data_IF_408177944786
#
_entry.id   IF_408177944786
#
_cell.length_a   1.000
_cell.length_b   1.000
_cell.length_c   1.000
_cell.angle_alpha   90.00
_cell.angle_beta   90.00
_cell.angle_gamma   90.00
#
_symmetry.space_group_name_H-M   'P 1'
#
loop_
_entity.id
_entity.type
_entity.pdbx_description
1 polymer ?
#
# COMPACT_ATOMS: atom_id res chain seq x y z
N UNK A 1 2.04 -6.73 24.78
CA UNK A 1 2.84 -6.58 26.08
C UNK A 1 4.50 -6.96 25.45
N UNK A 2 4.61 -7.76 24.92
CA UNK A 2 5.95 -7.97 24.27
C UNK A 2 6.51 -7.54 23.82
N UNK A 3 5.94 -6.44 22.49
CA UNK A 3 6.38 -5.23 21.95
C UNK A 3 6.05 -3.91 22.46
N UNK A 4 5.46 -3.75 23.33
CA UNK A 4 5.11 -2.54 24.05
C UNK A 4 4.26 -1.62 23.21
N UNK A 5 3.63 -1.90 22.01
CA UNK A 5 2.55 -1.35 21.08
C UNK A 5 1.47 -0.65 21.95
N UNK A 6 1.18 0.79 20.82
CA UNK A 6 0.12 1.62 21.99
C UNK A 6 -1.13 0.89 21.49
N UNK A 7 -1.30 0.81 19.94
CA UNK A 7 -2.49 -0.42 19.87
C UNK A 7 -2.31 -1.46 19.02
N UNK A 8 -3.45 -1.91 18.41
CA UNK A 8 -3.42 -3.24 17.94
C UNK A 8 -4.62 -3.33 17.18
N UNK A 9 -5.01 -4.08 16.24
CA UNK A 9 -6.44 -4.56 15.53
C UNK A 9 -5.79 -6.04 14.84
N UNK A 10 -6.42 -7.03 14.99
CA UNK A 10 -7.36 -8.00 14.33
C UNK A 10 -8.59 -8.22 13.38
N UNK A 11 -8.90 -8.20 12.38
CA UNK A 11 -10.21 -8.64 11.74
C UNK A 11 -9.77 -10.15 11.27
N UNK A 12 -11.08 -10.66 10.87
CA UNK A 12 -11.47 -11.84 10.78
C UNK A 12 -11.94 -11.93 9.63
N UNK A 13 -12.03 -12.27 8.41
CA UNK A 13 -13.28 -11.61 7.23
C UNK A 13 -12.93 -13.20 6.47
N UNK A 14 -14.66 -13.76 6.15
CA UNK A 14 -14.63 -14.82 5.32
C UNK A 14 -14.46 -14.48 3.68
N UNK A 15 -13.35 -15.29 3.37
CA UNK A 15 -12.53 -14.62 1.44
C UNK A 15 -13.84 -14.94 0.59
N UNK A 16 -15.04 -15.66 1.05
CA UNK A 16 -16.43 -15.99 0.08
C UNK A 16 -17.06 -14.99 -0.39
N UNK A 17 -17.27 -14.17 1.02
CA UNK A 17 -18.11 -13.24 1.14
C UNK A 17 -18.21 -12.07 1.49
N UNK A 18 -16.54 -11.94 1.47
CA UNK A 18 -16.11 -10.62 2.63
C UNK A 18 -17.19 -9.95 3.52
N UNK A 19 -17.39 -11.11 4.62
CA UNK A 19 -18.31 -10.52 5.64
C UNK A 19 -16.97 -11.28 7.06
N UNK A 20 -17.21 -10.10 7.84
CA UNK A 20 -16.46 -9.37 8.47
C UNK A 20 -17.08 -10.54 9.82
N UNK A 21 -16.48 -11.57 10.55
CA UNK A 21 -16.59 -12.43 11.23
C UNK A 21 -16.38 -12.08 12.92
N UNK A 22 -15.17 -11.92 12.63
CA UNK A 22 -14.70 -10.88 13.84
C UNK A 22 -14.00 -9.51 13.71
N UNK A 23 -13.94 -8.45 14.74
CA UNK A 23 -12.93 -7.53 14.98
C UNK A 23 -12.69 -7.38 16.48
N UNK A 24 -11.18 -7.07 16.25
CA UNK A 24 -10.96 -6.71 18.05
C UNK A 24 -10.08 -5.75 17.93
N UNK A 25 -9.98 -4.63 18.87
CA UNK A 25 -9.50 -3.29 18.88
C UNK A 25 -8.90 -3.13 20.22
N UNK A 26 -7.28 -3.34 20.33
CA UNK A 26 -6.89 -3.10 22.14
C UNK A 26 -6.00 -1.89 21.67
N UNK A 27 -6.42 -0.69 22.67
CA UNK A 27 -5.41 -0.06 23.26
C UNK A 27 -4.82 0.37 24.45
N UNK A 28 -3.49 0.85 24.63
CA UNK A 28 -3.02 1.16 26.00
C UNK A 28 -3.52 2.78 26.55
N UNK A 29 -3.96 2.06 27.99
CA UNK A 29 -4.28 3.21 28.49
C UNK A 29 -3.47 3.85 28.73
N UNK A 30 -3.46 5.14 29.30
CA UNK A 30 -2.44 6.36 29.65
C UNK A 30 -2.68 5.88 31.58
N UNK A 31 -2.76 5.47 31.89
CA UNK A 31 -3.24 5.44 33.35
C UNK A 31 -2.67 4.22 34.17
N UNK A 32 -2.74 2.84 33.57
CA UNK A 32 -2.93 2.06 34.32
C UNK A 32 -1.98 0.90 33.24
N UNK A 33 -1.56 1.50 31.90
CA UNK A 33 -0.66 0.92 30.97
C UNK A 33 -1.71 -0.83 30.36
N UNK A 34 -2.75 -0.67 30.88
CA UNK A 34 -3.42 -1.93 30.51
C UNK A 34 -4.27 -2.08 29.18
N UNK A 35 -4.30 -3.17 28.48
CA UNK A 35 -4.70 -2.75 26.81
C UNK A 35 -6.11 -3.11 27.11
N UNK A 36 -7.60 -2.24 26.22
CA UNK A 36 -8.35 -2.39 26.43
C UNK A 36 -9.22 -2.12 25.06
N UNK A 37 -10.22 -2.30 24.92
CA UNK A 37 -11.14 -1.77 23.71
C UNK A 37 -11.44 -0.52 24.23
N UNK A 38 -10.36 0.55 23.15
CA UNK A 38 -11.19 2.34 23.73
C UNK A 38 -11.42 3.01 22.46
N UNK A 39 -11.00 2.42 20.71
CA UNK A 39 -11.96 3.22 19.70
C UNK A 39 -11.60 1.77 18.79
N UNK A 40 -12.49 1.44 17.56
CA UNK A 40 -11.59 0.88 16.31
C UNK A 40 -10.96 1.22 15.59
N UNK A 41 -9.36 1.15 16.07
CA UNK A 41 -8.62 1.36 15.19
C UNK A 41 -8.29 0.77 13.70
N UNK A 42 -9.11 -0.12 13.37
CA UNK A 42 -9.16 -0.64 12.46
C UNK A 42 -9.36 -0.18 11.15
N UNK A 43 -10.51 1.05 11.54
CA UNK A 43 -11.57 1.79 10.51
C UNK A 43 -11.29 3.57 11.25
N UNK A 44 -10.64 3.55 11.99
CA UNK A 44 -10.52 5.17 12.44
C UNK A 44 -9.11 5.29 12.01
N UNK A 45 -8.11 4.42 11.96
CA UNK A 45 -6.62 4.73 12.01
C UNK A 45 -5.98 4.77 10.66
N UNK A 46 -5.48 5.98 9.71
CA UNK A 46 -4.99 6.17 8.62
C UNK A 46 -3.50 5.68 9.05
N UNK A 47 -2.91 4.58 8.53
CA UNK A 47 -1.53 4.56 8.01
C UNK A 47 -1.47 4.30 6.40
N UNK A 48 0.00 4.18 6.29
CA UNK A 48 0.32 3.85 4.79
C UNK A 48 0.13 2.05 4.91
N UNK A 49 -0.52 1.76 3.66
CA UNK A 49 -1.04 0.65 3.28
C UNK A 49 0.53 -0.43 3.19
N UNK A 50 1.59 0.27 3.31
CA UNK A 50 2.74 -0.79 2.81
C UNK A 50 2.27 -1.32 1.59
N UNK A 51 3.28 -2.89 1.33
CA UNK A 51 3.49 -3.21 0.61
C UNK A 51 2.11 -4.02 -0.29
N UNK A 52 0.93 -4.16 0.82
CA UNK A 52 -0.31 -4.69 0.39
C UNK A 52 -0.90 -3.73 -0.84
N UNK A 53 -0.50 -2.40 -0.48
CA UNK A 53 -0.51 -1.61 -2.04
C UNK A 53 -0.33 -2.11 -3.36
N UNK A 54 1.21 -2.98 -3.40
CA UNK A 54 1.29 -3.26 -4.64
C UNK A 54 1.13 -4.11 -5.56
N UNK A 55 -0.16 -4.70 -5.12
CA UNK A 55 -1.43 -6.00 -5.60
C UNK A 55 -2.37 -4.51 -6.16
N UNK A 56 -3.10 -3.70 -5.70
CA UNK A 56 -4.20 -2.70 -6.38
C UNK A 56 -2.53 -1.62 -7.48
N UNK A 57 -1.84 -1.46 -7.10
CA UNK A 57 -0.75 -0.73 -8.32
C UNK A 57 -0.62 -1.60 -9.37
N UNK A 58 -0.23 -2.71 -9.05
CA UNK A 58 0.23 -4.18 -9.98
C UNK A 58 -1.09 -4.28 -11.34
N UNK A 59 -2.42 -3.96 -10.56
CA UNK A 59 -3.96 -4.71 -11.27
C UNK A 59 -4.35 -3.61 -12.12
N UNK A 60 -3.90 -2.24 -11.33
CA UNK A 60 -4.49 -1.06 -12.66
C UNK A 60 -3.78 -1.50 -13.45
N UNK A 61 -2.34 -1.04 -13.43
CA UNK A 61 -1.72 -1.50 -14.78
C UNK A 61 -1.88 -2.51 -15.95
N UNK A 62 -2.03 -3.29 -14.99
CA UNK A 62 -2.36 -4.68 -16.11
C UNK A 62 -3.35 -4.26 -16.84
N UNK A 63 -4.86 -3.92 -15.86
CA UNK A 63 -5.92 -3.57 -16.76
C UNK A 63 -5.96 -2.28 -17.91
N UNK A 64 -4.49 -1.48 -17.53
CA UNK A 64 -4.77 -0.14 -18.56
C UNK A 64 -3.45 -1.14 -19.61
N UNK A 65 -3.28 -2.13 -19.47
CA UNK A 65 -2.30 -2.78 -20.51
C UNK A 65 -0.94 -2.17 -20.57
N UNK A 66 -0.59 -1.74 -19.90
CA UNK A 66 1.03 -0.80 -19.64
C UNK A 66 1.89 -1.87 -19.39
N UNK A 67 1.33 -2.66 -18.69
CA UNK A 67 3.01 -4.26 -18.20
C UNK A 67 1.90 -5.19 -18.34
N UNK A 68 2.84 -6.31 -18.29
CA UNK A 68 2.68 -7.67 -18.36
C UNK A 68 3.60 -8.78 -17.00
N UNK A 69 2.33 -9.30 -16.51
CA UNK A 69 3.40 -9.86 -15.70
C UNK A 69 4.47 -11.07 -15.88
N UNK A 70 5.00 -11.42 -17.26
CA UNK A 70 5.98 -12.02 -17.77
C UNK A 70 7.35 -11.18 -18.36
N UNK A 71 6.86 -10.04 -18.19
CA UNK A 71 7.74 -8.75 -18.57
C UNK A 71 9.05 -8.54 -17.61
N UNK A 72 10.46 -8.74 -17.91
CA UNK A 72 11.35 -8.67 -16.89
C UNK A 72 11.60 -7.49 -16.79
N UNK A 73 12.00 -7.57 -15.26
CA UNK A 73 12.81 -6.36 -14.66
C UNK A 73 13.99 -6.17 -14.03
N UNK A 74 14.78 -5.76 -14.00
CA UNK A 74 16.22 -5.62 -13.38
C UNK A 74 16.37 -5.24 -12.15
N UNK A 75 16.05 -6.01 -10.94
CA UNK A 75 16.15 -5.75 -9.38
C UNK A 75 17.98 -5.74 -9.21
N UNK A 76 18.86 -5.63 -9.68
CA UNK A 76 19.89 -6.29 -9.76
C UNK A 76 20.56 -5.11 -8.68
N UNK A 77 21.32 -4.92 -7.67
CA UNK A 77 21.51 -4.25 -6.98
C UNK A 77 20.61 -3.94 -5.73
N UNK A 78 19.32 -3.64 -5.61
CA UNK A 78 18.27 -4.08 -4.82
C UNK A 78 18.11 -2.41 -4.24
N UNK A 79 18.47 -1.46 -5.24
CA UNK A 79 18.01 -0.50 -5.13
C UNK A 79 17.71 0.64 -6.20
N UNK A 80 16.65 1.67 -6.29
CA UNK A 80 16.93 2.45 -7.12
C UNK A 80 16.64 3.61 -6.92
N UNK A 81 17.21 4.79 -7.51
CA UNK A 81 17.03 6.19 -7.38
C UNK A 81 16.47 6.91 -8.18
N UNK A 82 15.68 7.47 -7.74
CA UNK A 82 14.87 9.10 -8.50
C UNK A 82 14.24 9.93 -7.23
N UNK A 83 14.82 10.82 -8.22
CA UNK A 83 14.87 12.39 -7.53
C UNK A 83 16.07 12.50 -6.22
N UNK A 84 16.97 11.68 -6.66
CA UNK A 84 17.90 11.53 -5.03
C UNK A 84 17.84 10.98 -4.09
N UNK A 85 16.48 10.02 -4.41
CA UNK A 85 16.18 9.21 -2.91
C UNK A 85 16.21 7.68 -3.32
N UNK A 86 16.69 6.72 -2.56
CA UNK A 86 16.69 5.43 -3.05
C UNK A 86 15.43 4.56 -2.45
N UNK A 87 14.97 4.39 -3.70
CA UNK A 87 13.93 3.24 -3.05
C UNK A 87 14.42 1.67 -3.06
N UNK A 88 14.15 1.17 -1.88
CA UNK A 88 15.50 -0.19 -1.73
C UNK A 88 14.28 -1.81 -1.58
N UNK A 89 14.49 -2.38 -1.97
CA UNK A 89 14.31 -4.05 -1.53
C UNK A 89 15.10 -4.58 0.08
N UNK A 90 14.41 -5.12 0.52
CA UNK A 90 14.87 -5.55 1.88
C UNK A 90 16.13 -6.68 1.16
N UNK A 91 16.11 -7.26 0.12
CA UNK A 91 17.38 -7.93 -0.18
C UNK A 91 18.26 -6.96 -0.80
N UNK A 92 19.45 -6.82 -0.03
CA UNK A 92 20.41 -5.64 -0.63
C UNK A 92 20.63 -5.84 -1.68
N UNK A 93 21.34 -7.26 -2.28
CA UNK A 93 21.70 -7.33 -3.80
C UNK A 93 20.54 -7.46 -4.81
N UNK A 94 19.56 -7.09 -4.22
CA UNK A 94 18.01 -7.75 -5.23
C UNK A 94 18.11 -8.73 -5.58
N UNK A 95 17.40 -9.11 -6.57
CA UNK A 95 16.78 -10.67 -6.95
C UNK A 95 17.25 -10.63 -8.29
N UNK A 96 18.36 -9.99 -8.85
CA UNK A 96 18.47 -10.09 -10.73
C UNK A 96 17.65 -9.48 -11.64
N UNK A 97 17.78 -10.49 -12.44
CA UNK A 97 16.42 -10.18 -13.56
C UNK A 97 15.35 -11.24 -13.20
N UNK A 98 13.93 -10.29 -12.99
CA UNK A 98 13.26 -11.74 -12.62
C UNK A 98 11.63 -10.84 -13.52
N UNK A 99 10.65 -11.57 -13.59
CA UNK A 99 9.47 -11.47 -13.70
C UNK A 99 8.74 -10.66 -13.40
N UNK A 100 8.33 -9.58 -13.76
CA UNK A 100 6.93 -8.53 -12.75
C UNK A 100 6.20 -9.21 -11.71
N UNK A 101 5.53 -10.50 -12.19
CA UNK A 101 4.70 -11.23 -11.43
C UNK A 101 5.43 -11.78 -10.30
N UNK A 102 6.95 -12.31 -10.55
CA UNK A 102 7.96 -12.68 -9.41
C UNK A 102 8.42 -11.59 -8.65
N UNK A 103 8.55 -10.18 -8.67
CA UNK A 103 8.91 -9.21 -8.41
C UNK A 103 6.90 -8.73 -7.22
N UNK A 104 6.32 -9.01 -7.56
CA UNK A 104 5.32 -9.16 -6.69
C UNK A 104 5.26 -10.22 -5.82
N UNK A 105 5.51 -11.40 -5.85
CA UNK A 105 5.90 -12.07 -5.32
C UNK A 105 6.55 -12.13 -4.25
N UNK A 106 8.05 -12.00 -4.45
CA UNK A 106 8.97 -11.37 -3.84
C UNK A 106 8.71 -9.53 -2.50
N UNK A 107 7.69 -9.23 -3.19
CA UNK A 107 7.67 -8.22 -2.88
C UNK A 107 8.80 -7.07 -2.71
N UNK A 108 9.10 -6.73 -3.89
CA UNK A 108 10.24 -5.92 -4.82
C UNK A 108 10.21 -4.92 -4.69
N UNK A 109 10.76 -3.91 -3.86
CA UNK A 109 9.73 -2.70 -4.29
C UNK A 109 10.76 -1.89 -5.32
N UNK A 110 12.37 -2.03 -5.96
CA UNK A 110 12.64 -2.10 -6.61
C UNK A 110 12.05 -2.30 -8.18
N UNK A 111 11.49 -3.46 -7.96
CA UNK A 111 11.04 -4.28 -9.56
C UNK A 111 9.52 -3.71 -9.71
N UNK A 112 8.85 -3.39 -8.72
CA UNK A 112 7.25 -2.46 -8.88
C UNK A 112 7.26 -1.75 -9.53
N UNK A 113 8.59 -0.37 -8.96
CA UNK A 113 8.48 1.11 -9.20
C UNK A 113 9.28 1.03 -10.52
N UNK A 114 10.04 0.03 -10.83
CA UNK A 114 11.05 0.55 -12.06
C UNK A 114 9.84 -0.45 -13.38
N UNK A 115 9.14 -1.12 -13.31
CA UNK A 115 7.93 -1.71 -14.42
C UNK A 115 7.17 -0.38 -14.36
N UNK A 116 6.63 -0.06 -13.04
CA UNK A 116 5.03 0.97 -13.02
C UNK A 116 5.47 2.34 -13.38
N UNK A 117 6.57 2.89 -12.83
CA UNK A 117 7.04 4.23 -12.91
C UNK A 117 7.35 5.04 -14.19
N UNK A 118 7.54 4.63 -15.21
CA UNK A 118 7.77 4.81 -16.54
C UNK A 118 6.73 5.08 -17.34
N UNK A 119 5.17 4.18 -16.82
CA UNK A 119 4.37 3.99 -16.99
C UNK A 119 3.35 5.28 -16.96
N UNK A 120 3.27 5.59 -15.98
CA UNK A 120 2.36 7.03 -15.37
C UNK A 120 3.60 8.13 -14.85
N UNK A 121 4.85 8.16 -15.12
CA UNK A 121 5.29 9.51 -14.23
C UNK A 121 4.59 10.58 -15.14
N UNK A 122 4.48 10.40 -16.81
CA UNK A 122 4.21 11.68 -17.77
C UNK A 122 2.52 12.27 -17.46
N UNK A 123 2.18 11.61 -16.69
CA UNK A 123 0.36 11.44 -16.41
C UNK A 123 0.18 10.76 -15.29
N UNK A 124 0.29 11.26 -13.55
CA UNK A 124 0.06 10.76 -13.04
C UNK A 124 -1.10 11.01 -12.24
N UNK A 125 -1.62 12.02 -12.54
CA UNK A 125 -3.44 11.26 -12.75
C UNK A 125 -4.22 10.53 -13.05
N UNK A 126 -4.04 9.49 -14.40
CA UNK A 126 -4.80 8.54 -14.50
C UNK A 126 -3.96 7.52 -13.48
N UNK A 127 -2.92 7.10 -13.00
CA UNK A 127 -2.83 5.98 -11.76
C UNK A 127 -3.66 6.58 -10.75
N UNK A 128 -3.78 7.65 -10.42
CA UNK A 128 -4.69 7.98 -9.04
C UNK A 128 -6.41 7.86 -9.60
N UNK A 129 -6.73 8.28 -10.39
CA UNK A 129 -8.32 7.88 -11.28
C UNK A 129 -8.27 6.50 -11.27
N UNK A 130 -7.32 5.89 -11.43
CA UNK A 130 -8.09 4.55 -11.64
C UNK A 130 -7.53 3.87 -10.06
N UNK A 131 -7.00 4.38 -9.51
CA UNK A 131 -7.37 3.88 -7.80
C UNK A 131 -8.71 4.37 -6.99
N UNK A 132 -9.35 5.75 -7.03
CA UNK A 132 -10.64 6.05 -7.33
C UNK A 132 -11.69 4.97 -8.01
N UNK A 133 -11.70 4.51 -9.20
CA UNK A 133 -12.29 3.61 -9.43
C UNK A 133 -12.42 2.23 -9.48
N UNK A 134 -11.10 1.66 -8.86
CA UNK A 134 -11.35 0.72 -7.77
C UNK A 134 -11.90 0.10 -6.23
N UNK A 135 -12.13 1.62 -6.15
CA UNK A 135 -12.78 2.13 -4.64
C UNK A 135 -11.93 2.13 -3.54
N UNK A 136 -10.41 2.92 -4.38
CA UNK A 136 -9.52 2.39 -2.78
C UNK A 136 -10.34 3.34 -1.93
N UNK A 137 -10.41 5.00 -2.55
CA UNK A 137 -11.00 6.47 -1.37
C UNK A 137 -12.43 6.29 -1.45
N UNK A 138 -13.17 4.82 -1.69
CA UNK A 138 -14.70 4.82 -0.66
C UNK A 138 -14.45 4.25 0.62
N UNK A 139 -15.50 4.83 1.37
CA UNK A 139 -15.58 4.04 2.65
C UNK A 139 -16.08 2.60 2.84
N UNK A 140 -15.66 1.70 3.48
CA UNK A 140 -16.28 0.64 3.41
C UNK A 140 -17.50 0.03 3.50
N UNK A 141 -18.44 1.37 3.98
CA UNK A 141 -19.42 1.32 4.46
C UNK A 141 -19.30 0.22 5.48
N UNK A 142 -18.91 0.15 6.80
CA UNK A 142 -19.05 -1.12 7.50
C UNK A 142 -20.31 -0.24 8.46
N UNK A 143 -20.83 -1.41 9.21
CA UNK A 143 -21.98 -0.80 10.06
C UNK A 143 -21.60 -0.25 11.63
N UNK A 144 -19.66 -0.49 11.48
CA UNK A 144 -19.53 0.40 13.16
C UNK A 144 -18.75 1.61 12.69
N UNK A 145 -19.63 2.98 13.74
CA UNK A 145 -19.09 3.91 13.90
C UNK A 145 -17.56 3.92 13.31
N UNK A 146 -16.84 5.71 13.07
CA UNK A 146 -15.92 5.89 13.61
C UNK A 146 -14.84 5.59 12.33
N UNK A 147 -15.27 5.05 11.08
CA UNK A 147 -14.83 4.81 9.88
C UNK A 147 -13.80 6.69 9.66
N UNK A 148 -12.40 6.31 8.98
CA UNK A 148 -11.84 7.67 8.53
C UNK A 148 -12.46 7.62 6.96
N UNK A 149 -12.11 8.92 6.38
CA UNK A 149 -12.17 9.39 5.15
C UNK A 149 -10.60 8.43 4.89
N UNK A 150 -10.96 7.67 3.61
CA UNK A 150 -9.56 7.56 3.11
C UNK A 150 -8.31 8.53 2.51
N UNK A 151 -7.58 8.66 2.24
CA UNK A 151 -6.60 10.15 1.93
C UNK A 151 -5.53 9.19 0.77
N UNK A 152 -5.89 9.65 -0.72
CA UNK A 152 -4.86 9.55 -1.22
C UNK A 152 -4.38 10.84 -1.93
N UNK A 153 -2.86 11.11 -2.07
CA UNK A 153 -2.73 12.26 -2.72
C UNK A 153 -3.05 12.43 -3.94
N UNK A 154 -3.20 13.81 -4.41
CA UNK A 154 -3.68 14.36 -5.85
C UNK A 154 -2.43 15.07 -6.53
N UNK A 155 -1.95 14.98 -7.50
CA UNK A 155 -1.56 15.64 -8.22
C UNK A 155 -1.96 17.02 -8.59
N UNK A 156 -0.94 17.95 -8.50
CA UNK A 156 -1.03 19.62 -8.59
C UNK A 156 -1.76 20.15 -7.02
N UNK A 157 -1.57 19.11 -5.83
CA UNK A 157 -2.18 19.76 -4.53
C UNK A 157 -0.97 20.31 -3.62
N UNK A 158 -1.14 20.68 -2.68
CA UNK A 158 0.33 20.98 -1.65
C UNK A 158 0.64 19.56 -1.21
N UNK A 159 0.06 18.98 -1.45
CA UNK A 159 0.22 16.90 -0.74
C UNK A 159 1.20 16.62 -1.75
N UNK A 160 0.89 16.80 -2.94
CA UNK A 160 2.14 16.19 -3.57
C UNK A 160 3.29 16.82 -4.15
N UNK A 161 4.40 15.82 -4.36
CA UNK A 161 5.21 16.25 -5.13
C UNK A 161 6.31 15.03 -6.19
N UNK A 162 6.88 15.48 -6.40
CA UNK A 162 7.68 14.40 -7.55
C UNK A 162 7.87 12.99 -6.95
N UNK A 163 8.02 12.31 -5.68
CA UNK A 163 8.07 11.61 -4.62
C UNK A 163 6.87 10.94 -4.71
N UNK A 164 5.95 11.39 -4.79
CA UNK A 164 4.63 11.07 -4.53
C UNK A 164 4.05 9.93 -5.38
N UNK A 165 4.03 9.88 -6.54
CA UNK A 165 4.05 8.50 -7.30
C UNK A 165 4.69 7.53 -7.00
N UNK A 166 6.29 7.42 -7.19
CA UNK A 166 7.21 6.11 -6.88
C UNK A 166 6.95 5.84 -5.58
N UNK A 167 6.74 6.61 -4.20
CA UNK A 167 6.06 5.95 -2.81
C UNK A 167 5.16 5.06 -3.06
N UNK A 168 4.29 5.92 -4.07
CA UNK A 168 2.33 5.09 -3.58
C UNK A 168 2.47 4.02 -4.37
N UNK A 169 3.40 4.12 -5.51
CA UNK A 169 3.56 2.60 -6.24
C UNK A 169 3.73 1.19 -5.44
N UNK A 170 4.57 1.38 -4.29
CA UNK A 170 4.90 0.20 -3.62
C UNK A 170 4.57 0.41 -1.92
N UNK A 171 3.71 1.27 -1.95
CA UNK A 171 2.91 1.52 -0.36
C UNK A 171 4.05 2.60 0.49
#
# INVERSE_FOLDING_TARGET
KKFNADHGCVIVMEASSGKIRAMVNLGKTDKDEIYRELRNYAVWEKSEPGSTFKVAALLVALEDGKVDTAQKVDTKGGTYTIYGRKVKDSKKDGYGLISLGRALELSSNTGIVKALYPEYKNNPKEFIDRMYQIGLADKSKIQIPGESIPFIPEPGTSKWNGLSLPWMLFG
#
